data_IF_862745148484
#
_entry.id   IF_862745148484
#
_cell.length_a   1.000
_cell.length_b   1.000
_cell.length_c   1.000
_cell.angle_alpha   90.00
_cell.angle_beta   90.00
_cell.angle_gamma   90.00
#
_symmetry.space_group_name_H-M   'P 1'
#
loop_
_entity.id
_entity.type
_entity.pdbx_description
1 polymer ?
#
# COMPACT_ATOMS: atom_id res chain seq x y z
N UNK A 1 3.32 -35.24 19.74
CA UNK A 1 5.17 -35.07 18.42
C UNK A 1 4.09 -34.85 17.34
N UNK A 2 3.34 -33.55 17.14
CA UNK A 2 2.50 -33.44 15.92
C UNK A 2 3.59 -32.79 15.09
N UNK A 3 3.52 -33.34 13.81
CA UNK A 3 4.23 -32.80 12.37
C UNK A 3 3.85 -31.35 12.00
N UNK A 4 5.24 -30.65 12.10
CA UNK A 4 5.02 -29.49 11.93
C UNK A 4 5.01 -29.32 10.19
N UNK A 5 4.00 -29.54 9.56
CA UNK A 5 3.45 -29.36 8.41
C UNK A 5 4.17 -27.83 7.44
N UNK A 6 5.41 -27.64 7.38
CA UNK A 6 5.95 -26.51 6.69
C UNK A 6 5.70 -26.60 5.28
N UNK A 7 4.63 -26.38 4.85
CA UNK A 7 3.82 -26.21 3.32
C UNK A 7 4.99 -25.45 2.88
N UNK A 8 6.01 -26.51 1.76
CA UNK A 8 6.76 -25.39 1.43
C UNK A 8 5.83 -25.03 -0.06
N UNK A 9 6.25 -23.86 -0.26
CA UNK A 9 5.79 -23.41 -1.56
C UNK A 9 6.24 -23.95 -2.74
N UNK A 10 5.59 -24.60 -3.69
CA UNK A 10 5.59 -25.66 -4.63
C UNK A 10 6.25 -24.35 -5.89
N UNK A 11 7.23 -24.99 -6.79
CA UNK A 11 8.10 -24.08 -7.77
C UNK A 11 6.68 -23.16 -8.58
N UNK A 12 5.34 -23.57 -9.07
CA UNK A 12 4.71 -23.25 -9.22
C UNK A 12 4.19 -22.25 -8.47
N UNK A 13 3.66 -21.90 -7.62
CA UNK A 13 2.90 -21.17 -6.36
C UNK A 13 3.71 -19.95 -6.66
N UNK A 14 5.24 -19.93 -6.67
CA UNK A 14 6.10 -18.72 -6.86
C UNK A 14 5.89 -18.49 -8.15
N UNK A 15 5.84 -19.05 -9.24
CA UNK A 15 5.65 -18.36 -10.56
C UNK A 15 5.11 -17.79 -10.60
N UNK A 16 3.92 -18.14 -10.18
CA UNK A 16 2.27 -17.65 -10.61
C UNK A 16 2.15 -16.22 -9.64
N UNK A 17 2.85 -16.43 -8.22
CA UNK A 17 2.80 -15.18 -7.39
C UNK A 17 4.22 -13.62 -8.43
N UNK A 18 5.24 -14.63 -8.95
CA UNK A 18 5.53 -13.22 -9.31
C UNK A 18 5.06 -12.73 -10.89
N UNK A 19 4.65 -13.51 -11.30
CA UNK A 19 3.68 -13.15 -12.93
C UNK A 19 2.74 -11.95 -12.41
N UNK A 20 1.76 -12.65 -11.41
CA UNK A 20 0.74 -11.35 -10.61
C UNK A 20 1.47 -10.01 -10.44
N UNK A 21 2.73 -10.28 -9.62
CA UNK A 21 3.36 -8.74 -9.30
C UNK A 21 4.00 -8.03 -10.88
N UNK A 22 4.46 -9.00 -11.93
CA UNK A 22 4.53 -8.69 -12.63
C UNK A 22 3.78 -7.68 -13.83
N UNK A 23 2.00 -8.39 -13.85
CA UNK A 23 1.30 -7.90 -14.40
C UNK A 23 0.76 -6.59 -13.77
N UNK A 24 0.97 -6.53 -12.30
CA UNK A 24 0.76 -5.49 -11.82
C UNK A 24 1.01 -4.16 -11.73
N UNK A 25 2.39 -4.63 -11.88
CA UNK A 25 3.37 -3.04 -12.40
C UNK A 25 3.54 -2.49 -13.92
N UNK A 26 2.83 -3.76 -14.70
CA UNK A 26 2.37 -3.49 -16.20
C UNK A 26 1.00 -1.70 -16.03
N UNK A 27 -0.05 -2.88 -14.92
CA UNK A 27 -0.93 -1.89 -14.66
C UNK A 27 -0.39 -0.69 -14.18
N UNK A 28 0.54 -0.43 -13.32
CA UNK A 28 0.96 0.45 -12.82
C UNK A 28 1.18 1.50 -13.86
N UNK A 29 2.44 1.31 -14.85
CA UNK A 29 2.74 2.04 -15.98
C UNK A 29 1.71 2.42 -16.74
N UNK A 30 0.34 0.84 -17.31
CA UNK A 30 -0.30 1.34 -18.33
C UNK A 30 -1.46 2.68 -17.28
N UNK A 31 -1.65 2.54 -16.22
CA UNK A 31 -2.27 3.54 -15.87
C UNK A 31 -2.02 5.18 -15.41
N UNK A 32 -0.56 5.23 -15.93
CA UNK A 32 -0.08 6.59 -16.16
C UNK A 32 0.24 6.86 -17.32
N UNK A 33 -0.33 6.00 -18.24
CA UNK A 33 -0.04 6.93 -19.96
C UNK A 33 -1.43 7.32 -19.92
N UNK A 34 -1.39 8.80 -20.39
CA UNK A 34 -2.34 9.18 -20.58
C UNK A 34 -3.00 9.31 -22.12
N UNK A 35 -3.32 7.60 -23.12
CA UNK A 35 -3.39 7.94 -24.08
C UNK A 35 -4.60 6.98 -24.18
N UNK A 36 -5.32 7.59 -25.02
CA UNK A 36 -6.77 6.91 -25.36
C UNK A 36 -6.99 5.75 -25.49
N UNK A 37 -5.61 4.71 -26.30
CA UNK A 37 -6.10 3.48 -26.49
C UNK A 37 -5.68 2.44 -25.09
N UNK A 38 -4.96 2.74 -24.37
CA UNK A 38 -4.60 2.24 -22.78
C UNK A 38 -5.70 2.98 -22.00
N UNK A 39 -6.40 3.59 -21.66
CA UNK A 39 -7.54 3.85 -20.93
C UNK A 39 -8.46 3.03 -21.03
N UNK A 40 -8.52 2.23 -21.24
CA UNK A 40 -9.85 1.51 -21.88
C UNK A 40 -10.41 0.88 -20.49
N UNK A 41 -9.21 0.23 -19.86
CA UNK A 41 -9.54 -0.87 -18.25
C UNK A 41 -9.07 -0.20 -17.50
N UNK A 42 -9.52 0.90 -16.98
CA UNK A 42 -9.15 2.04 -15.78
C UNK A 42 -8.21 0.95 -14.81
N UNK A 43 -7.11 1.14 -14.93
CA UNK A 43 -5.62 0.38 -14.41
C UNK A 43 -5.22 0.68 -13.65
N UNK A 44 -5.79 2.03 -13.42
CA UNK A 44 -5.73 2.78 -12.52
C UNK A 44 -6.66 3.12 -10.95
N UNK A 45 -7.43 2.19 -11.13
CA UNK A 45 -8.78 1.73 -10.34
C UNK A 45 -8.21 -0.01 -9.64
N UNK A 46 -7.93 -0.50 -9.96
CA UNK A 46 -7.15 -1.83 -9.49
C UNK A 46 -6.23 -2.02 -8.91
N UNK A 47 -5.18 -1.77 -9.19
CA UNK A 47 -3.85 -1.63 -9.52
C UNK A 47 -3.11 -1.83 -7.89
N UNK A 48 -3.57 -0.53 -7.12
CA UNK A 48 -3.23 -0.47 -5.62
C UNK A 48 -4.20 -1.67 -4.92
N UNK A 49 -5.25 -1.31 -5.22
CA UNK A 49 -6.08 -2.46 -4.04
C UNK A 49 -6.18 -4.19 -4.67
N UNK A 50 -5.11 -4.37 -5.63
CA UNK A 50 -4.61 -5.64 -5.95
C UNK A 50 -3.47 -5.99 -5.48
N UNK A 51 -2.37 -4.93 -4.99
CA UNK A 51 -0.88 -4.88 -4.28
C UNK A 51 -1.66 -5.53 -2.66
N UNK A 52 -2.29 -4.41 -2.26
CA UNK A 52 -3.30 -4.74 -0.95
C UNK A 52 -4.00 -5.87 -0.77
N UNK A 53 -4.46 -6.44 -1.49
CA UNK A 53 -5.20 -7.92 -1.36
C UNK A 53 -4.04 -9.03 -1.79
N UNK A 54 -3.02 -8.84 -2.62
CA UNK A 54 -1.59 -10.00 -2.41
C UNK A 54 -0.82 -9.92 -1.20
N UNK A 55 -1.30 -8.94 -0.32
CA UNK A 55 -0.44 -8.76 1.22
C UNK A 55 -1.30 -9.70 2.25
N UNK A 56 -2.64 -9.26 1.74
CA UNK A 56 -3.29 -10.30 2.86
C UNK A 56 -3.63 -12.14 2.14
N UNK A 57 -2.98 -12.28 1.30
CA UNK A 57 -2.86 -13.32 0.55
C UNK A 57 -1.69 -14.25 0.97
N UNK A 58 -0.58 -13.46 1.03
CA UNK A 58 0.55 -13.85 1.36
C UNK A 58 0.78 -13.99 2.66
N UNK A 59 -0.38 -13.29 3.85
CA UNK A 59 0.15 -12.85 4.93
C UNK A 59 -0.27 -14.29 5.94
N UNK A 60 0.89 -14.56 6.57
CA UNK A 60 1.10 -16.37 7.39
C UNK A 60 0.83 -15.95 8.46
N UNK A 61 -0.06 -16.65 9.64
CA UNK A 61 -0.42 -15.93 10.69
C UNK A 61 0.33 -17.24 11.75
N UNK A 62 1.88 -17.00 11.88
CA UNK A 62 3.04 -17.64 12.35
C UNK A 62 3.71 -16.78 13.18
N UNK A 63 3.17 -15.19 13.17
CA UNK A 63 4.00 -14.46 13.99
C UNK A 63 3.50 -13.71 14.72
N UNK A 64 3.78 -13.13 16.01
CA UNK A 64 3.32 -12.31 16.90
C UNK A 64 2.71 -10.82 16.48
N UNK A 65 2.61 -9.66 16.46
CA UNK A 65 2.16 -8.64 16.17
C UNK A 65 3.13 -8.12 16.12
N UNK A 66 4.32 -7.85 17.44
CA UNK A 66 5.52 -6.82 17.43
C UNK A 66 6.34 -7.50 16.58
N UNK A 67 6.54 -8.89 16.47
CA UNK A 67 7.71 -9.55 15.10
C UNK A 67 7.36 -9.32 13.94
N UNK A 68 6.03 -9.27 13.48
CA UNK A 68 5.37 -9.02 12.00
C UNK A 68 5.32 -7.53 11.86
N UNK A 69 5.16 -6.41 12.85
CA UNK A 69 5.17 -5.04 12.63
C UNK A 69 6.84 -4.73 12.59
N UNK A 70 7.70 -4.94 13.40
CA UNK A 70 8.98 -4.61 13.23
C UNK A 70 9.56 -5.26 11.59
N UNK A 71 8.96 -6.24 11.28
CA UNK A 71 9.37 -6.83 9.78
C UNK A 71 9.17 -6.19 8.72
N UNK A 72 7.43 -5.61 8.87
CA UNK A 72 6.71 -5.02 7.76
C UNK A 72 7.87 -3.47 7.96
N UNK A 73 8.51 -2.61 9.53
CA UNK A 73 9.09 -1.40 9.55
C UNK A 73 10.50 -1.69 8.68
N UNK A 74 10.99 -2.68 9.06
CA UNK A 74 12.56 -2.67 8.96
C UNK A 74 12.86 -3.11 7.48
N UNK A 75 11.84 -3.70 6.35
CA UNK A 75 11.73 -4.38 5.09
C UNK A 75 11.07 -2.71 4.18
N UNK A 76 10.26 -2.29 5.07
CA UNK A 76 9.20 -0.85 3.87
C UNK A 76 9.54 0.13 3.91
N UNK A 77 10.26 0.66 5.35
CA UNK A 77 10.73 1.76 5.93
C UNK A 77 12.35 2.36 5.41
N UNK A 78 12.99 1.27 5.07
CA UNK A 78 14.22 1.69 4.64
C UNK A 78 13.96 1.88 2.75
N UNK A 79 13.12 0.75 2.87
CA UNK A 79 13.21 1.04 1.25
C UNK A 79 12.34 2.24 0.66
N UNK A 80 11.35 2.56 1.35
CA UNK A 80 10.57 4.11 0.76
C UNK A 80 12.20 4.99 1.08
N UNK A 81 12.83 5.42 2.19
CA UNK A 81 13.77 6.38 2.62
C UNK A 81 14.54 6.39 1.15
N UNK A 82 15.53 5.44 0.95
CA UNK A 82 16.50 4.82 0.07
C UNK A 82 16.01 5.54 -1.50
N UNK A 83 14.66 5.19 -1.65
CA UNK A 83 14.08 4.70 -3.17
C UNK A 83 13.93 6.66 -3.02
N UNK A 84 13.37 7.32 -2.20
CA UNK A 84 13.17 8.70 -2.34
C UNK A 84 14.50 9.70 -2.18
N UNK A 85 15.30 9.03 -1.43
CA UNK A 85 16.73 9.66 -1.38
C UNK A 85 17.43 9.54 -2.88
N UNK A 86 17.28 8.79 -3.60
CA UNK A 86 17.97 8.17 -4.78
C UNK A 86 16.83 9.17 -6.04
N UNK A 87 15.78 9.13 -6.32
CA UNK A 87 14.57 9.79 -7.07
C UNK A 87 14.67 11.10 -7.33
N UNK A 88 14.90 11.71 -5.40
CA UNK A 88 15.25 12.78 -4.97
C UNK A 88 16.23 13.53 -5.60
N UNK A 89 17.30 12.67 -5.89
CA UNK A 89 19.14 13.47 -6.02
C UNK A 89 19.09 13.06 -7.10
N UNK A 90 18.46 12.27 -8.69
CA UNK A 90 18.16 12.03 -9.52
C UNK A 90 17.04 13.27 -10.25
N UNK A 91 16.27 13.70 -9.79
CA UNK A 91 15.72 14.82 -10.01
C UNK A 91 16.07 16.56 -10.20
N UNK A 92 16.91 16.28 -8.64
CA UNK A 92 17.67 17.67 -8.83
C UNK A 92 18.87 18.05 -9.24
N UNK A 93 19.62 16.38 -10.06
CA UNK A 93 20.58 16.37 -11.25
C UNK A 93 20.42 16.72 -12.51
N UNK A 94 18.74 16.22 -12.40
CA UNK A 94 18.03 16.97 -14.07
C UNK A 94 17.79 18.19 -13.98
N UNK A 95 17.27 18.73 -13.27
CA UNK A 95 17.39 20.38 -12.65
C UNK A 95 18.52 20.89 -12.88
N UNK A 96 19.47 21.03 -12.02
CA UNK A 96 20.57 21.32 -12.35
C UNK A 96 20.90 21.58 -13.59
N UNK A 97 21.48 20.23 -13.95
CA UNK A 97 22.07 20.14 -15.25
C UNK A 97 21.09 20.53 -16.80
N UNK A 98 19.79 20.24 -16.75
CA UNK A 98 19.11 20.60 -17.61
C UNK A 98 18.14 21.54 -17.91
N UNK A 99 18.02 22.21 -16.51
CA UNK A 99 16.96 23.16 -15.99
C UNK A 99 15.58 22.60 -15.94
N UNK A 100 15.08 21.24 -15.90
CA UNK A 100 13.43 20.66 -16.19
C UNK A 100 13.53 20.73 -14.18
N UNK A 101 12.57 21.47 -14.18
CA UNK A 101 12.04 21.36 -12.76
C UNK A 101 10.51 20.22 -12.91
N UNK A 102 11.52 19.15 -12.02
CA UNK A 102 9.94 18.13 -11.79
C UNK A 102 9.42 18.09 -10.06
N UNK A 103 10.11 18.98 -9.36
CA UNK A 103 9.14 19.61 -8.27
C UNK A 103 10.46 19.72 -6.78
N UNK A 104 9.94 20.07 -6.08
CA UNK A 104 10.91 20.24 -5.04
C UNK A 104 11.05 18.83 -3.80
N UNK A 105 12.24 18.04 -4.40
CA UNK A 105 12.11 16.89 -3.66
C UNK A 105 12.95 17.00 -2.19
N UNK A 106 13.71 18.59 -1.78
CA UNK A 106 14.38 18.22 -0.87
C UNK A 106 13.92 19.56 -0.30
N UNK A 107 13.64 19.58 0.71
CA UNK A 107 13.83 21.38 1.72
C UNK A 107 15.06 21.77 2.35
N UNK A 108 15.01 22.94 3.12
CA UNK A 108 16.13 23.57 3.74
C UNK A 108 16.63 22.57 4.91
N UNK A 109 16.12 21.42 5.21
CA UNK A 109 16.40 20.67 6.07
C UNK A 109 15.51 19.18 6.29
N UNK A 110 16.19 18.50 7.48
CA UNK A 110 15.52 16.77 7.30
C UNK A 110 14.23 17.01 7.09
N UNK A 111 14.02 17.59 8.82
CA UNK A 111 12.18 17.69 9.42
C UNK A 111 11.47 18.13 8.42
N UNK A 112 11.81 19.44 7.66
CA UNK A 112 10.98 20.26 6.61
C UNK A 112 10.81 19.23 5.15
N UNK A 113 11.87 18.68 5.19
CA UNK A 113 11.62 17.85 3.65
C UNK A 113 10.65 16.62 4.42
N UNK A 114 10.56 15.98 5.45
CA UNK A 114 9.80 14.73 5.48
C UNK A 114 8.33 15.22 5.90
N UNK A 115 8.38 16.59 6.16
CA UNK A 115 7.30 17.18 6.40
C UNK A 115 6.07 17.41 5.19
N UNK A 116 7.37 18.09 4.16
CA UNK A 116 6.82 17.99 2.77
C UNK A 116 6.62 17.11 2.34
N UNK A 117 7.24 16.07 2.35
CA UNK A 117 6.93 14.50 1.65
C UNK A 117 5.71 13.90 1.66
N UNK A 118 5.25 14.22 3.51
CA UNK A 118 3.80 13.60 4.24
C UNK A 118 2.86 14.48 3.69
N UNK A 119 2.65 15.89 3.61
CA UNK A 119 2.04 16.82 3.57
C UNK A 119 1.43 16.50 2.00
N UNK A 120 2.28 16.51 1.20
CA UNK A 120 2.05 16.17 -0.25
C UNK A 120 1.90 15.19 -1.04
N UNK A 121 1.89 14.30 0.04
CA UNK A 121 1.45 12.69 -0.38
C UNK A 121 2.69 12.06 -1.36
N UNK A 122 3.66 12.77 -1.19
CA UNK A 122 4.78 12.24 -1.92
C UNK A 122 4.81 12.25 -3.06
N UNK A 123 4.18 13.72 -3.37
CA UNK A 123 4.16 14.14 -4.57
C UNK A 123 4.55 15.71 -4.90
N UNK A 124 5.22 16.03 -3.70
CA UNK A 124 6.52 17.01 -3.97
C UNK A 124 7.34 16.76 -5.32
N UNK A 125 7.38 15.51 -5.48
CA UNK A 125 9.01 15.65 -6.81
C UNK A 125 7.64 14.88 -7.72
N UNK A 126 7.35 14.88 -8.60
CA UNK A 126 6.48 14.47 -9.89
C UNK A 126 7.30 12.95 -10.17
N UNK A 127 8.36 12.71 -9.75
CA UNK A 127 9.56 11.31 -10.58
C UNK A 127 8.95 10.64 -9.27
N UNK A 128 8.11 10.87 -8.10
CA UNK A 128 8.22 9.67 -7.12
C UNK A 128 6.65 9.55 -6.91
N UNK A 129 6.02 8.91 -8.32
CA UNK A 129 4.66 8.71 -7.63
C UNK A 129 4.40 7.21 -6.98
N UNK A 130 5.12 6.53 -6.47
CA UNK A 130 4.69 4.99 -6.28
C UNK A 130 4.81 5.66 -4.05
N UNK A 131 5.44 6.85 -3.78
CA UNK A 131 5.92 7.04 -2.78
C UNK A 131 4.22 6.89 -1.54
N UNK A 132 3.79 7.33 -1.93
CA UNK A 132 1.83 7.47 -1.21
C UNK A 132 1.97 5.81 -0.63
N UNK A 133 2.00 4.92 -1.97
CA UNK A 133 1.81 3.74 -1.47
C UNK A 133 2.16 2.73 -0.67
N UNK A 134 3.85 3.51 -0.82
CA UNK A 134 4.42 2.49 0.07
C UNK A 134 4.41 2.43 1.31
N UNK A 135 4.23 4.16 1.39
CA UNK A 135 3.91 4.50 2.70
C UNK A 135 2.72 4.10 3.56
N UNK A 136 1.48 4.13 2.78
CA UNK A 136 0.05 3.28 3.09
C UNK A 136 0.57 2.19 3.64
N UNK A 137 1.12 1.52 2.72
CA UNK A 137 1.26 0.01 3.09
C UNK A 137 2.00 -0.28 4.52
N UNK A 138 2.75 0.45 4.70
CA UNK A 138 2.82 0.02 6.13
C UNK A 138 1.98 -0.16 7.11
N UNK A 139 0.99 1.15 7.15
CA UNK A 139 -0.15 1.22 7.94
C UNK A 139 -0.82 0.33 7.68
N UNK A 140 -1.39 0.10 6.41
CA UNK A 140 -2.44 -0.86 5.83
C UNK A 140 -1.81 -2.37 6.12
N UNK A 141 -0.97 -2.90 6.29
CA UNK A 141 -0.53 -4.28 6.66
C UNK A 141 -0.38 -4.23 8.39
N UNK A 142 0.13 -3.47 9.00
CA UNK A 142 0.27 -3.47 10.49
C UNK A 142 -1.35 -3.43 11.19
N UNK A 143 -2.28 -2.58 10.56
CA UNK A 143 -3.67 -2.54 11.48
C UNK A 143 -4.40 -3.61 10.68
N UNK A 144 -4.44 -4.01 9.84
CA UNK A 144 -5.10 -4.93 9.21
C UNK A 144 -4.84 -6.39 10.11
N UNK A 145 -3.39 -6.76 10.57
CA UNK A 145 -3.24 -7.88 11.08
C UNK A 145 -3.59 -7.66 12.54
N UNK A 146 -3.75 -6.16 13.33
CA UNK A 146 -4.09 -6.45 14.68
C UNK A 146 -5.51 -6.49 14.51
N UNK A 147 -6.78 -6.12 12.99
CA UNK A 147 -8.06 -6.29 13.68
C UNK A 147 -8.02 -8.08 13.18
N UNK A 148 -7.16 -8.64 12.22
CA UNK A 148 -8.20 -9.99 12.16
C UNK A 148 -7.21 -10.84 13.16
N UNK A 149 -6.15 -10.54 13.83
CA UNK A 149 -5.49 -11.22 15.45
C UNK A 149 -6.84 -10.95 16.15
N UNK A 150 -7.75 -9.61 16.67
CA UNK A 150 -8.52 -9.19 17.29
C UNK A 150 -9.58 -10.15 17.27
N UNK A 151 -9.95 -9.95 16.43
CA UNK A 151 -11.69 -11.02 15.97
C UNK A 151 -10.96 -12.65 15.91
N UNK A 152 -9.90 -13.11 15.48
CA UNK A 152 -9.51 -14.32 16.20
C UNK A 152 -9.32 -14.61 17.30
N UNK A 153 -9.03 -13.86 17.78
CA UNK A 153 -9.03 -14.44 19.84
C UNK A 153 -11.01 -14.89 20.14
N UNK A 154 -11.20 -13.81 19.71
CA UNK A 154 -13.01 -13.66 19.96
C UNK A 154 -13.94 -14.91 19.52
N UNK A 155 -13.89 -15.20 17.68
CA UNK A 155 -14.56 -15.84 17.14
C UNK A 155 -13.81 -17.01 17.05
N UNK A 156 -13.96 -18.56 17.32
CA UNK A 156 -13.91 -20.22 17.66
C UNK A 156 -13.97 -20.36 16.14
N UNK A 157 -14.83 -20.13 15.85
CA UNK A 157 -15.58 -20.61 14.52
C UNK A 157 -15.04 -19.93 13.06
N UNK A 158 -14.18 -20.60 12.47
CA UNK A 158 -13.39 -20.31 11.44
C UNK A 158 -14.57 -19.51 10.27
N UNK A 159 -15.81 -20.39 9.77
CA UNK A 159 -16.74 -19.50 9.00
C UNK A 159 -17.23 -18.49 9.29
N UNK A 160 -17.46 -18.35 11.03
CA UNK A 160 -17.70 -16.95 11.68
C UNK A 160 -16.38 -16.03 11.43
N UNK A 161 -15.56 -16.20 11.84
CA UNK A 161 -14.34 -15.43 11.22
C UNK A 161 -14.60 -15.17 10.39
N UNK A 162 -14.54 -15.90 8.95
CA UNK A 162 -13.75 -15.43 7.69
C UNK A 162 -15.39 -14.42 7.37
N UNK A 163 -16.45 -14.53 7.63
CA UNK A 163 -17.65 -13.84 7.38
C UNK A 163 -17.94 -12.59 8.10
N UNK A 164 -17.28 -12.04 9.72
CA UNK A 164 -17.02 -11.14 10.00
C UNK A 164 -15.70 -9.91 9.33
N UNK A 165 -14.93 -11.35 9.19
CA UNK A 165 -13.88 -9.95 8.71
C UNK A 165 -14.10 -9.34 7.25
N UNK A 166 -15.25 -10.30 5.93
CA UNK A 166 -15.30 -9.92 5.14
C UNK A 166 -16.65 -8.89 5.18
N UNK A 167 -17.13 -8.38 6.45
CA UNK A 167 -18.38 -7.36 6.52
C UNK A 167 -17.32 -6.37 7.13
N UNK A 168 -16.74 -6.50 7.90
CA UNK A 168 -15.29 -5.19 8.15
C UNK A 168 -15.07 -4.66 7.09
N UNK A 169 -14.37 -5.90 5.79
CA UNK A 169 -13.92 -5.21 4.60
C UNK A 169 -14.95 -4.65 3.97
N UNK A 170 -15.98 -4.80 4.08
CA UNK A 170 -17.08 -3.81 3.05
C UNK A 170 -17.22 -2.83 3.75
N UNK A 171 -17.57 -2.69 5.09
CA UNK A 171 -17.60 -1.24 5.96
C UNK A 171 -16.81 -0.60 5.57
N UNK A 172 -15.11 -0.72 5.69
CA UNK A 172 -14.05 0.04 5.80
C UNK A 172 -14.26 0.77 4.47
N UNK A 173 -14.48 -0.09 2.97
CA UNK A 173 -14.58 0.41 1.79
C UNK A 173 -15.48 1.17 1.81
N UNK A 174 -16.97 1.42 2.63
CA UNK A 174 -18.10 1.91 2.42
C UNK A 174 -17.59 3.08 3.17
N UNK A 175 -17.16 3.22 4.24
CA UNK A 175 -16.85 4.52 4.53
C UNK A 175 -15.84 5.14 4.08
N UNK A 176 -14.71 4.49 3.70
CA UNK A 176 -14.02 5.24 2.63
C UNK A 176 -14.34 6.28 1.58
N UNK A 177 -15.02 5.20 1.13
CA UNK A 177 -15.77 6.14 -0.45
C UNK A 177 -16.71 6.94 -0.09
N UNK A 178 -17.74 6.84 0.31
CA UNK A 178 -19.42 7.64 0.88
C UNK A 178 -18.94 8.60 1.81
N UNK A 179 -18.10 8.42 2.99
CA UNK A 179 -17.97 9.35 3.91
C UNK A 179 -16.15 10.29 3.48
N UNK A 180 -15.48 9.61 3.45
CA UNK A 180 -14.00 10.24 3.91
C UNK A 180 -13.86 11.12 2.54
N UNK A 181 -13.90 10.14 1.23
CA UNK A 181 -13.26 10.80 0.03
C UNK A 181 -14.09 12.05 -0.30
N UNK A 182 -15.14 11.94 -0.11
CA UNK A 182 -16.06 13.63 -0.29
C UNK A 182 -15.24 14.48 0.70
N UNK A 183 -15.61 14.29 1.53
CA UNK A 183 -14.91 14.57 2.67
C UNK A 183 -13.40 15.88 2.29
N UNK A 184 -12.37 14.92 2.05
CA UNK A 184 -11.31 15.50 1.32
C UNK A 184 -11.69 16.09 0.30
N UNK A 185 -12.28 15.86 -1.04
CA UNK A 185 -12.54 16.68 -2.12
C UNK A 185 -13.31 18.06 -1.52
N UNK A 186 -13.58 18.14 -0.52
CA UNK A 186 -14.09 19.59 -0.17
C UNK A 186 -12.67 20.25 0.57
N UNK A 187 -12.24 19.72 1.53
CA UNK A 187 -11.09 20.13 2.62
C UNK A 187 -9.92 20.03 1.67
N UNK A 188 -9.48 19.04 1.73
CA UNK A 188 -8.38 18.73 1.08
C UNK A 188 -7.08 18.50 1.86
N UNK A 189 -7.56 18.17 3.11
CA UNK A 189 -6.34 17.93 4.09
C UNK A 189 -6.07 16.41 3.60
N UNK A 190 -4.56 16.75 3.67
CA UNK A 190 -3.86 15.38 3.40
C UNK A 190 -3.83 14.13 4.27
N UNK A 191 -4.53 14.77 5.75
CA UNK A 191 -4.48 13.34 6.81
C UNK A 191 -6.15 12.68 6.38
N UNK A 192 -6.90 13.13 6.02
CA UNK A 192 -7.97 12.75 5.61
C UNK A 192 -7.27 12.06 4.13
N UNK A 193 -6.96 12.32 3.15
CA UNK A 193 -6.54 11.49 2.40
C UNK A 193 -6.02 10.47 2.78
N UNK A 194 -4.64 10.50 3.54
CA UNK A 194 -3.71 9.35 4.25
C UNK A 194 -5.38 8.53 5.09
N UNK A 195 -5.73 8.70 5.35
CA UNK A 195 -6.55 8.00 6.38
C UNK A 195 -7.74 7.17 5.21
N UNK A 196 -8.10 7.76 4.09
CA UNK A 196 -9.05 7.03 3.41
C UNK A 196 -8.02 6.31 2.67
N UNK A 197 -7.02 6.21 1.80
CA UNK A 197 -6.01 5.26 1.65
C UNK A 197 -5.42 3.89 2.37
N UNK A 198 -5.62 4.40 3.61
CA UNK A 198 -5.04 3.51 4.72
C UNK A 198 -6.59 2.51 4.94
N UNK A 199 -7.45 3.30 4.91
CA UNK A 199 -8.81 2.28 5.16
C UNK A 199 -9.42 1.32 3.77
N UNK A 200 -9.11 2.01 2.36
CA UNK A 200 -9.32 1.17 1.52
C UNK A 200 -8.48 0.35 1.24
N UNK A 201 -7.01 0.48 1.78
CA UNK A 201 -5.72 -0.59 1.82
C UNK A 201 -6.38 -1.55 3.03
N UNK A 202 -6.58 -1.35 3.64
CA UNK A 202 -7.65 -2.51 4.58
C UNK A 202 -8.29 -3.18 4.32
N UNK A 203 -9.16 -2.69 3.96
CA UNK A 203 -10.77 -3.49 3.44
C UNK A 203 -9.85 -4.64 2.51
N UNK A 204 -9.57 -4.07 1.36
CA UNK A 204 -8.75 -4.85 0.01
C UNK A 204 -7.30 -5.81 0.83
N UNK A 205 -6.79 -5.87 2.01
CA UNK A 205 -5.71 -6.65 2.54
C UNK A 205 -7.17 -7.84 3.56
N UNK A 206 -7.55 -7.47 3.96
CA UNK A 206 -8.15 -7.92 5.14
C UNK A 206 -9.11 -9.59 4.09
N UNK A 207 -9.87 -9.00 2.91
CA UNK A 207 -10.38 -9.62 1.95
C UNK A 207 -9.47 -10.51 0.99
N UNK A 208 -8.18 -10.15 1.11
CA UNK A 208 -7.36 -11.23 0.58
C UNK A 208 -7.16 -12.00 1.75
N UNK A 209 -7.13 -11.79 2.86
CA UNK A 209 -6.87 -13.02 4.11
C UNK A 209 -8.14 -13.97 4.10
N UNK A 210 -9.46 -13.11 3.59
CA UNK A 210 -10.69 -14.03 3.65
C UNK A 210 -10.28 -15.36 2.65
#
# INVERSE_FOLDING_TARGET
MTEKNSFSISHEHSLTMDYVKAFGMIFVLVGHINNDIFNVYYAYLFHMPLFFFIGGVLYKDTRCITNFTAHVIKKQLPYLIITYLIIGSIALLINVRYGIHTGDAFSTGLYETVKLAIKSNFHNNKMFLTGWFLFAYIFVSILSVIIIKSIKRVVVSNALLLSVLVAISVLLITVSITYLSPQYILVKDYKLNFICQVLTGMSFYIFGYV
#
